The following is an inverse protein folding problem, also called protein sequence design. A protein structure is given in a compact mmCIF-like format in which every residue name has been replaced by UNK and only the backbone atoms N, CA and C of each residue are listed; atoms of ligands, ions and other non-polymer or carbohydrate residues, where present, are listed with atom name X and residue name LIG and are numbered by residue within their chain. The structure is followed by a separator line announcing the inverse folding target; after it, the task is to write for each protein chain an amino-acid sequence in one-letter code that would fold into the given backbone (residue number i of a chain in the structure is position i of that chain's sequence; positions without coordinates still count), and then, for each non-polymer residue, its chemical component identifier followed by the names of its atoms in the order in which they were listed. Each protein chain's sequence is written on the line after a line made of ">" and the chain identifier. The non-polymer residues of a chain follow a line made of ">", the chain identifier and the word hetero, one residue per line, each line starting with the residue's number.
data_IF_287026243710
#
_entry.id   IF_287026243710
#
_cell.length_a   1.000
_cell.length_b   1.000
_cell.length_c   1.000
_cell.angle_alpha   90.00
_cell.angle_beta   90.00
_cell.angle_gamma   90.00
#
_symmetry.space_group_name_H-M   'P 1'
#
loop_
_entity.id
_entity.type
_entity.pdbx_description
1 polymer ?
#
# COMPACT_ATOMS: atom_id res chain seq x y z
N UNK A 1 -15.76 -5.16 -7.33
CA UNK A 1 -14.69 -6.62 -6.61
C UNK A 1 -15.93 -7.33 -6.50
N UNK A 2 -15.08 -8.97 -7.11
CA UNK A 2 -16.11 -10.35 -6.88
C UNK A 2 -16.17 -10.71 -5.64
N UNK A 3 -17.64 -10.54 -4.62
CA UNK A 3 -17.78 -11.15 -3.59
C UNK A 3 -16.29 -12.52 -3.16
N UNK A 4 -15.91 -13.19 -3.77
CA UNK A 4 -14.98 -14.43 -4.03
C UNK A 4 -13.60 -13.62 -3.52
N UNK A 5 -13.31 -12.74 -4.57
CA UNK A 5 -12.31 -12.16 -4.27
C UNK A 5 -11.84 -11.34 -2.87
N UNK A 6 -12.97 -10.98 -2.20
CA UNK A 6 -12.70 -10.15 -1.33
C UNK A 6 -12.38 -11.20 0.16
N UNK A 7 -13.33 -12.14 -0.12
CA UNK A 7 -12.89 -13.57 0.90
C UNK A 7 -11.62 -13.97 0.61
N UNK A 8 -11.09 -13.90 -0.74
CA UNK A 8 -9.78 -14.49 -0.68
C UNK A 8 -8.52 -13.72 -0.34
N UNK A 9 -8.77 -12.44 -0.28
CA UNK A 9 -8.04 -11.70 -0.20
C UNK A 9 -7.92 -11.24 2.01
N UNK A 10 -9.16 -11.84 2.74
CA UNK A 10 -9.28 -11.94 3.82
C UNK A 10 -8.29 -12.48 4.32
N UNK A 11 -8.83 -14.13 3.71
CA UNK A 11 -7.51 -15.48 4.15
C UNK A 11 -6.32 -15.04 4.12
N UNK A 12 -5.96 -14.82 2.98
CA UNK A 12 -4.76 -14.43 3.18
C UNK A 12 -4.10 -13.38 4.19
N UNK A 13 -4.84 -12.21 4.45
CA UNK A 13 -4.65 -11.55 5.18
C UNK A 13 -4.90 -12.38 6.71
N UNK A 14 -6.08 -12.87 7.19
CA UNK A 14 -5.43 -13.55 8.43
C UNK A 14 -4.44 -14.94 8.57
N UNK A 15 -4.18 -15.25 7.48
CA UNK A 15 -2.91 -16.37 7.29
C UNK A 15 -1.85 -15.27 8.01
N UNK A 16 -1.73 -14.47 7.30
CA UNK A 16 -0.36 -13.34 7.74
C UNK A 16 -0.46 -13.11 9.16
N UNK A 17 -1.46 -12.70 9.72
CA UNK A 17 -1.31 -11.82 11.13
C UNK A 17 -1.31 -13.20 12.11
N UNK A 18 -2.04 -14.30 11.59
CA UNK A 18 -1.84 -15.40 12.66
C UNK A 18 -0.25 -15.85 12.96
N UNK A 19 0.41 -16.04 11.41
CA UNK A 19 1.95 -16.50 10.93
C UNK A 19 2.69 -15.31 11.36
N UNK A 20 3.02 -13.93 11.46
CA UNK A 20 4.20 -13.23 10.73
C UNK A 20 5.00 -13.94 11.69
N UNK A 21 4.24 -13.48 13.27
CA UNK A 21 5.99 -13.24 14.52
C UNK A 21 6.21 -14.74 14.59
N UNK A 22 5.81 -15.35 14.12
CA UNK A 22 6.42 -16.80 14.17
C UNK A 22 7.27 -17.11 13.26
N UNK A 23 7.23 -16.53 12.09
CA UNK A 23 7.84 -16.83 10.37
C UNK A 23 8.82 -15.54 10.44
N UNK A 24 8.81 -14.21 11.25
CA UNK A 24 9.38 -12.90 10.98
C UNK A 24 10.65 -13.24 12.62
N UNK A 25 10.26 -14.01 13.09
CA UNK A 25 11.56 -14.26 14.13
C UNK A 25 10.80 -13.55 15.22
N UNK A 26 9.80 -12.88 15.49
CA UNK A 26 9.17 -11.85 16.88
C UNK A 26 8.98 -10.44 16.04
N UNK A 27 9.11 -10.59 14.43
CA UNK A 27 9.34 -9.31 13.42
C UNK A 27 10.15 -8.80 13.58
N UNK A 28 11.61 -9.73 13.48
CA UNK A 28 12.72 -9.57 13.01
C UNK A 28 12.99 -9.41 11.49
N UNK A 29 12.20 -9.36 10.88
CA UNK A 29 12.23 -9.61 9.60
C UNK A 29 10.78 -9.21 9.01
N UNK A 30 10.90 -8.31 8.15
CA UNK A 30 10.08 -8.12 7.17
C UNK A 30 9.06 -8.99 6.15
N UNK A 31 8.35 -9.08 5.79
CA UNK A 31 7.49 -9.67 4.47
C UNK A 31 7.19 -9.01 3.50
N UNK A 32 7.12 -9.00 2.50
CA UNK A 32 6.60 -8.90 1.06
C UNK A 32 5.20 -9.43 0.84
N UNK A 33 3.93 -8.74 0.43
CA UNK A 33 3.25 -9.57 0.00
C UNK A 33 2.91 -8.76 -1.69
N UNK A 34 3.27 -9.53 -2.62
CA UNK A 34 3.03 -9.03 -4.47
C UNK A 34 1.84 -9.43 -4.73
N UNK A 35 1.19 -8.23 -5.33
CA UNK A 35 0.24 -7.76 -5.84
C UNK A 35 -0.18 -7.51 -7.53
N UNK A 36 -0.84 -7.93 -8.17
CA UNK A 36 -0.80 -8.34 -9.73
C UNK A 36 -1.16 -6.60 -9.64
N UNK A 37 -1.96 -6.09 -9.38
CA UNK A 37 -2.50 -4.53 -9.36
C UNK A 37 -2.30 -3.45 -8.56
N UNK A 38 -2.63 -1.79 -8.86
CA UNK A 38 -2.89 -0.84 -8.07
C UNK A 38 -4.22 -1.06 -7.18
N UNK A 39 -4.83 -1.54 -7.79
CA UNK A 39 -6.14 -1.96 -6.78
C UNK A 39 -6.37 -3.09 -6.21
N UNK A 40 -5.18 -4.08 -6.09
CA UNK A 40 -5.68 -4.83 -5.56
C UNK A 40 -4.39 -4.52 -4.28
N UNK A 41 -3.30 -4.01 -4.33
CA UNK A 41 -2.27 -3.72 -3.53
C UNK A 41 -3.66 -2.41 -2.61
N UNK A 42 -4.66 -1.55 -2.96
CA UNK A 42 -5.43 -0.44 -2.10
C UNK A 42 -6.17 -1.35 -1.65
N UNK A 43 -6.70 -2.63 -2.10
CA UNK A 43 -7.98 -3.65 -1.17
C UNK A 43 -7.21 -3.48 -0.09
N UNK A 44 -5.94 -4.49 -0.42
CA UNK A 44 -5.33 -5.35 0.68
C UNK A 44 -4.68 -4.55 1.79
N UNK A 45 -4.53 -3.41 1.48
CA UNK A 45 -4.04 -2.18 2.76
C UNK A 45 -5.27 -1.96 3.52
N UNK A 46 -5.99 -2.08 2.71
CA UNK A 46 -7.74 -1.23 3.33
C UNK A 46 -8.33 -2.44 4.63
N UNK A 47 -8.13 -3.61 3.89
CA UNK A 47 -8.41 -4.99 4.36
C UNK A 47 -7.55 -4.99 5.70
N UNK A 48 -6.72 -4.57 5.32
CA UNK A 48 -5.47 -4.96 6.72
C UNK A 48 -5.75 -3.47 8.14
N UNK A 49 -5.88 -2.52 7.17
CA UNK A 49 -5.97 -1.48 8.13
C UNK A 49 -7.71 -2.25 8.87
N UNK A 50 -8.66 -2.62 8.06
CA UNK A 50 -9.91 -2.82 9.06
C UNK A 50 -10.06 -4.27 9.87
N UNK A 51 -9.46 -5.09 9.21
CA UNK A 51 -9.23 -6.29 10.48
C UNK A 51 -8.07 -6.50 11.37
N UNK A 52 -6.90 -5.71 11.10
CA UNK A 52 -6.47 -5.19 12.28
C UNK A 52 -7.04 -4.42 13.56
N UNK A 53 -8.07 -3.36 12.87
CA UNK A 53 -8.62 -2.87 13.78
C UNK A 53 -9.57 -3.71 14.88
N UNK A 54 -10.44 -4.36 13.82
CA UNK A 54 -11.23 -5.26 14.74
C UNK A 54 -10.59 -6.26 15.64
N UNK A 55 -9.23 -6.96 15.43
CA UNK A 55 -8.81 -7.77 16.21
C UNK A 55 -8.23 -6.33 17.29
N UNK A 56 -7.79 -5.67 17.18
CA UNK A 56 -7.60 -4.99 18.24
C UNK A 56 -8.70 -4.24 19.57
N UNK A 57 -9.89 -3.98 18.68
CA UNK A 57 -11.23 -3.80 19.40
C UNK A 57 -11.47 -5.26 20.29
N UNK A 58 -11.11 -6.13 19.76
CA UNK A 58 -11.83 -7.71 20.42
C UNK A 58 -10.53 -7.61 21.71
N UNK A 59 -9.47 -7.17 21.49
CA UNK A 59 -8.02 -8.06 22.28
C UNK A 59 -7.14 -6.73 22.24
N UNK A 60 -7.36 -5.84 23.61
CA UNK A 60 -6.32 -4.83 23.81
C UNK A 60 -4.98 -4.95 23.61
N UNK A 61 -4.85 -6.57 23.48
CA UNK A 61 -2.75 -6.71 23.64
C UNK A 61 -2.74 -7.10 22.59
N UNK A 62 -3.90 -7.00 21.64
CA UNK A 62 -3.42 -6.98 20.20
C UNK A 62 -2.66 -6.23 19.63
N UNK A 63 -1.35 -6.47 18.87
CA UNK A 63 -0.37 -5.94 18.44
C UNK A 63 -0.36 -5.98 16.72
N UNK A 64 -0.71 -4.33 16.37
CA UNK A 64 -1.10 -4.35 14.79
C UNK A 64 0.29 -4.36 14.25
N UNK A 65 0.83 -4.88 13.06
CA UNK A 65 1.60 -5.14 11.99
C UNK A 65 1.53 -3.49 11.36
N UNK A 66 2.95 -3.04 11.26
CA UNK A 66 2.59 -2.04 10.40
C UNK A 66 3.22 -2.28 9.08
N UNK A 67 2.15 -1.65 8.13
CA UNK A 67 1.64 -1.99 6.49
C UNK A 67 2.42 -0.58 5.73
N UNK A 68 2.79 -1.31 4.77
CA UNK A 68 3.83 -0.16 3.64
C UNK A 68 3.15 -0.36 2.29
N UNK A 69 2.77 0.39 1.60
CA UNK A 69 2.19 -0.25 0.04
C UNK A 69 3.18 0.93 -0.99
N UNK A 70 4.03 -0.12 -1.54
CA UNK A 70 5.21 0.26 -2.41
C UNK A 70 4.66 0.16 -3.75
N UNK A 71 4.43 1.33 -5.19
CA UNK A 71 4.01 1.36 -6.43
C UNK A 71 5.24 1.17 -6.82
N UNK A 72 5.28 0.37 -7.99
CA UNK A 72 6.41 0.30 -9.10
C UNK A 72 6.88 2.07 -9.30
N UNK A 73 8.09 2.24 -9.79
CA UNK A 73 8.34 3.14 -10.12
C UNK A 73 8.09 3.70 -11.80
N UNK A 74 7.11 5.09 -11.94
CA UNK A 74 7.39 5.49 -13.11
C UNK A 74 7.85 4.93 -14.05
N UNK A 75 9.08 4.88 -13.96
CA UNK A 75 10.22 4.67 -15.09
C UNK A 75 9.97 3.39 -16.29
N UNK A 76 9.22 2.17 -15.21
CA UNK A 76 9.48 0.97 -16.06
C UNK A 76 8.44 0.25 -16.01
N UNK A 77 7.05 0.63 -16.23
CA UNK A 77 5.86 0.57 -16.92
C UNK A 77 4.99 0.31 -16.41
N UNK A 78 4.65 0.10 -15.06
CA UNK A 78 3.13 0.44 -14.34
C UNK A 78 2.46 1.01 -15.07
N UNK A 79 1.22 1.15 -16.30
CA UNK A 79 0.28 2.42 -16.85
C UNK A 79 -0.43 2.44 -15.67
N UNK A 80 -0.74 1.85 -14.69
CA UNK A 80 -2.05 2.95 -13.78
C UNK A 80 -0.95 4.14 -13.23
N UNK A 81 0.42 3.58 -12.45
CA UNK A 81 1.41 4.66 -12.14
C UNK A 81 1.25 6.03 -12.95
N UNK A 82 1.79 6.08 -13.62
CA UNK A 82 2.09 6.66 -15.04
C UNK A 82 1.07 7.78 -15.23
N UNK A 83 -0.20 6.91 -15.57
CA UNK A 83 -1.68 7.25 -15.32
C UNK A 83 -1.76 8.60 -14.53
N UNK A 84 -1.84 7.62 -13.33
CA UNK A 84 -1.87 8.88 -11.94
C UNK A 84 -1.16 10.13 -12.05
N UNK A 85 0.90 9.63 -12.46
CA UNK A 85 1.38 10.48 -12.12
C UNK A 85 0.87 11.13 -13.21
N UNK A 86 0.81 11.28 -14.57
CA UNK A 86 0.49 12.32 -16.02
C UNK A 86 -1.05 12.91 -15.34
N UNK A 87 -2.00 12.37 -14.81
CA UNK A 87 -3.47 13.18 -14.26
C UNK A 87 -2.71 14.13 -13.14
N UNK A 88 -1.87 14.02 -12.38
CA UNK A 88 -1.63 14.79 -11.10
C UNK A 88 -1.13 15.90 -11.75
N UNK A 89 0.05 15.91 -12.81
CA UNK A 89 0.52 16.99 -13.45
C UNK A 89 0.06 17.97 -14.51
N UNK A 90 -1.25 16.66 -15.00
CA UNK A 90 -2.49 17.38 -15.78
C UNK A 90 -4.03 18.05 -14.77
N UNK A 91 -3.60 18.92 -13.93
CA UNK A 91 -4.48 19.72 -13.33
C UNK A 91 -5.53 20.14 -14.60
N UNK A 92 -5.54 19.88 -15.81
CA UNK A 92 -6.68 20.50 -16.77
C UNK A 92 -7.32 19.79 -17.15
N UNK A 93 -8.55 20.54 -16.85
CA UNK A 93 -9.79 20.53 -17.33
C UNK A 93 -10.59 19.66 -19.21
N UNK A 94 -9.73 19.24 -19.59
CA UNK A 94 -9.55 19.19 -20.99
C UNK A 94 -10.15 17.73 -21.37
N UNK A 95 -9.97 16.83 -20.40
CA UNK A 95 -9.92 15.32 -20.85
C UNK A 95 -11.24 14.91 -20.78
N UNK A 96 -12.48 16.25 -19.94
CA UNK A 96 -13.69 16.19 -19.86
C UNK A 96 -14.68 16.43 -21.31
N UNK A 97 -14.20 16.76 -22.51
CA UNK A 97 -14.95 17.27 -23.13
C UNK A 97 -15.36 16.19 -24.43
N UNK A 98 -14.45 14.91 -24.54
CA UNK A 98 -14.50 14.28 -25.60
C UNK A 98 -15.18 12.50 -25.42
N UNK A 99 -15.33 12.24 -24.11
CA UNK A 99 -16.41 10.85 -24.16
C UNK A 99 -17.03 10.58 -23.24
N UNK A 100 -18.05 10.42 -23.99
CA UNK A 100 -18.87 10.17 -22.89
C UNK A 100 -18.90 9.51 -21.54
N UNK A 101 -20.43 8.71 -21.15
CA UNK A 101 -20.25 8.11 -20.33
C UNK A 101 -19.00 7.42 -19.06
N UNK A 102 -18.25 6.75 -20.32
CA UNK A 102 -16.97 5.88 -20.13
C UNK A 102 -15.89 6.69 -19.27
N UNK A 103 -15.60 7.95 -20.07
CA UNK A 103 -15.10 8.83 -19.63
C UNK A 103 -14.96 9.25 -18.26
N UNK A 104 -16.25 9.12 -17.77
CA UNK A 104 -17.23 9.61 -16.27
C UNK A 104 -16.59 8.76 -15.74
N UNK A 105 -16.57 7.98 -16.18
CA UNK A 105 -16.17 6.21 -15.22
C UNK A 105 -14.86 6.02 -14.68
N UNK A 106 -14.21 6.62 -15.58
CA UNK A 106 -12.81 6.05 -16.07
C UNK A 106 -12.32 7.40 -14.84
N UNK A 107 -12.11 8.68 -14.92
CA UNK A 107 -12.15 9.84 -14.13
C UNK A 107 -12.40 9.57 -12.48
N UNK A 108 -13.98 8.54 -12.36
CA UNK A 108 -14.38 8.70 -11.07
C UNK A 108 -13.50 7.69 -11.09
N UNK A 109 -12.77 6.92 -11.34
CA UNK A 109 -12.39 5.12 -10.67
C UNK A 109 -10.55 6.15 -10.22
N UNK A 110 -10.15 7.06 -11.12
CA UNK A 110 -8.48 7.37 -11.29
C UNK A 110 -8.92 8.55 -10.23
N UNK A 111 -9.85 9.29 -10.07
CA UNK A 111 -10.26 9.97 -8.34
C UNK A 111 -10.24 9.06 -7.31
N UNK A 112 -10.96 8.22 -7.18
CA UNK A 112 -11.26 7.37 -6.23
C UNK A 112 -9.55 6.19 -6.02
N UNK A 113 -8.81 6.05 -7.04
CA UNK A 113 -7.35 5.74 -6.53
C UNK A 113 -6.65 6.87 -6.02
N UNK A 114 -6.78 7.96 -6.48
CA UNK A 114 -5.90 9.06 -5.87
C UNK A 114 -6.12 9.58 -4.60
N UNK A 115 -7.62 9.15 -4.40
CA UNK A 115 -7.73 9.58 -2.76
C UNK A 115 -7.28 8.80 -1.84
N UNK A 116 -7.27 7.06 -2.77
CA UNK A 116 -6.73 5.80 -1.50
C UNK A 116 -5.32 5.76 -1.37
N UNK A 117 -4.57 6.30 -2.36
CA UNK A 117 -3.30 6.44 -2.31
C UNK A 117 -2.37 7.79 -1.28
N UNK A 118 -3.60 8.67 -1.66
CA UNK A 118 -3.33 9.95 -0.60
C UNK A 118 -3.21 9.36 0.71
N UNK A 119 -4.42 8.74 0.93
CA UNK A 119 -4.96 7.89 2.24
C UNK A 119 -3.74 6.96 3.02
N UNK A 120 -3.25 6.58 1.70
CA UNK A 120 -1.83 5.41 2.32
C UNK A 120 -0.75 6.24 2.20
N UNK A 121 -0.42 7.45 1.97
CA UNK A 121 0.50 8.41 2.17
C UNK A 121 0.25 8.98 3.21
N UNK A 122 -0.76 9.85 3.43
CA UNK A 122 -1.50 10.23 4.64
C UNK A 122 -0.59 9.21 5.96
N UNK A 123 -1.41 8.33 6.37
CA UNK A 123 -0.89 7.16 7.46
C UNK A 123 0.31 6.67 7.25
N UNK A 124 1.44 6.61 6.12
CA UNK A 124 2.85 6.34 5.85
C UNK A 124 3.43 7.75 6.96
N UNK A 125 2.85 9.24 6.54
CA UNK A 125 3.57 10.08 6.57
C UNK A 125 3.46 10.38 8.19
N UNK A 126 2.71 9.96 9.05
CA UNK A 126 1.49 10.40 10.02
C UNK A 126 2.43 9.35 11.11
N UNK A 127 3.02 8.22 10.55
CA UNK A 127 3.39 7.05 11.28
C UNK A 127 4.87 7.39 11.62
N UNK A 128 5.28 8.05 10.46
CA UNK A 128 7.03 8.18 10.21
C UNK A 128 7.18 9.58 10.30
N UNK A 129 6.36 10.44 10.64
CA UNK A 129 6.70 11.70 10.23
C UNK A 129 7.64 12.15 9.19
N UNK A 130 6.94 12.06 7.98
CA UNK A 130 7.51 12.01 6.89
C UNK A 130 6.36 12.80 6.44
N UNK A 131 6.97 13.59 4.88
CA UNK A 131 5.87 15.08 4.10
C UNK A 131 5.68 13.96 2.45
N UNK A 132 5.64 12.89 2.08
CA UNK A 132 5.64 11.99 1.15
C UNK A 132 4.41 12.32 0.35
N UNK A 133 4.48 13.15 -0.73
CA UNK A 133 3.51 13.25 -1.69
C UNK A 133 3.23 12.17 -2.88
N UNK A 134 1.78 12.06 -3.69
CA UNK A 134 1.30 11.62 -5.21
C UNK A 134 2.76 12.20 -5.81
N UNK A 135 2.94 13.28 -5.75
CA UNK A 135 4.08 13.88 -7.44
C UNK A 135 5.28 13.84 -7.17
N UNK A 136 5.67 12.79 -5.46
CA UNK A 136 7.15 12.24 -5.12
C UNK A 136 7.37 11.10 -5.01
N UNK A 137 6.99 9.91 -6.07
CA UNK A 137 6.96 8.79 -5.21
C UNK A 137 8.46 8.47 -5.24
N UNK A 138 9.16 9.42 -6.22
CA UNK A 138 10.55 8.35 -6.03
C UNK A 138 10.99 8.60 -4.88
N UNK A 139 10.67 9.73 -3.71
CA UNK A 139 11.38 10.26 -2.86
C UNK A 139 10.24 8.82 -1.86
N UNK A 140 9.28 8.83 -1.34
CA UNK A 140 8.79 7.98 -1.30
C UNK A 140 8.81 6.21 -1.12
N UNK A 141 8.73 5.87 -1.97
CA UNK A 141 9.85 4.50 -2.63
C UNK A 141 11.19 4.23 -2.02
N UNK A 142 11.76 5.21 -2.01
CA UNK A 142 13.59 5.33 -1.66
C UNK A 142 13.30 5.47 0.26
N UNK A 143 12.15 6.16 0.27
CA UNK A 143 12.51 6.23 1.66
C UNK A 143 12.06 4.78 2.52
N UNK A 144 11.09 3.96 2.22
CA UNK A 144 10.24 2.65 2.55
C UNK A 144 11.79 1.81 2.30
N UNK A 145 12.18 1.77 1.36
CA UNK A 145 13.35 0.94 1.05
C UNK A 145 14.59 1.24 1.91
N UNK A 146 14.82 2.74 2.30
CA UNK A 146 15.87 2.59 3.39
C UNK A 146 15.53 1.88 4.59
N UNK A 147 14.32 2.53 5.35
CA UNK A 147 13.96 1.93 6.42
C UNK A 147 13.83 0.50 6.12
N UNK A 148 13.25 -0.42 5.53
CA UNK A 148 13.46 -1.97 4.91
C UNK A 148 14.93 -1.89 5.30
N UNK A 149 15.76 -1.45 5.24
CA UNK A 149 17.34 -1.67 4.92
C UNK A 149 18.04 -1.06 6.44
N UNK A 150 17.62 -0.32 7.11
CA UNK A 150 17.35 -0.07 8.46
C UNK A 150 17.51 -0.64 9.09
N UNK A 151 16.04 -1.13 9.43
CA UNK A 151 15.73 -2.42 10.43
C UNK A 151 16.07 -3.61 10.22
N UNK A 152 16.52 -4.20 9.22
CA UNK A 152 17.70 -5.49 9.06
C UNK A 152 19.18 -5.91 9.72
N UNK A 153 19.52 -7.25 10.01
CA UNK A 153 20.43 -7.58 10.67
C UNK A 153 21.58 -6.59 10.25
N UNK A 154 22.32 -5.99 11.03
CA UNK A 154 22.36 -6.04 12.90
C UNK A 154 21.08 -5.47 13.58
N UNK A 155 20.68 -4.82 12.87
CA UNK A 155 19.69 -3.47 13.82
C UNK A 155 18.39 -4.64 13.80
N UNK A 156 18.66 -5.48 13.91
CA UNK A 156 16.88 -6.53 14.75
C UNK A 156 16.55 -6.13 15.55
N UNK A 157 16.79 -5.12 16.59
CA UNK A 157 16.40 -4.84 17.97
C UNK A 157 15.72 -2.92 17.51
N UNK A 158 15.81 -2.79 16.13
CA UNK A 158 14.80 -1.49 16.13
C UNK A 158 13.55 -1.46 16.90
N UNK A 159 13.09 -0.26 17.29
CA UNK A 159 11.78 -0.03 18.06
C UNK A 159 10.43 -0.96 17.05
N UNK A 160 9.64 -1.40 17.36
CA UNK A 160 8.68 -1.99 16.35
C UNK A 160 7.90 -1.11 15.94
N UNK A 161 7.26 0.21 16.62
CA UNK A 161 6.97 1.48 16.31
C UNK A 161 7.36 1.99 15.26
N UNK A 162 8.75 1.67 14.70
CA UNK A 162 9.46 2.28 13.51
C UNK A 162 9.50 1.24 12.78
N UNK A 163 9.13 0.20 12.73
CA UNK A 163 9.64 -0.93 11.66
C UNK A 163 8.38 -1.18 10.71
N UNK A 164 8.42 -1.48 9.64
CA UNK A 164 7.85 -2.22 8.31
C UNK A 164 7.74 -3.46 8.17
N UNK A 165 6.38 -4.15 9.09
CA UNK A 165 6.39 -5.52 9.12
C UNK A 165 5.88 -6.07 7.97
N UNK A 166 4.82 -5.50 6.65
CA UNK A 166 4.83 -5.81 5.58
C UNK A 166 4.78 -5.07 4.58
N UNK A 167 5.39 -4.97 3.82
CA UNK A 167 5.53 -4.36 2.45
C UNK A 167 4.32 -5.21 1.31
N UNK A 168 3.43 -4.10 0.77
CA UNK A 168 2.24 -4.17 0.17
C UNK A 168 2.93 -3.85 -1.54
N UNK A 169 3.51 -4.40 -2.40
CA UNK A 169 4.12 -4.21 -3.75
C UNK A 169 3.01 -4.45 -4.98
N UNK A 170 3.24 -4.01 -5.56
CA UNK A 170 2.78 -3.47 -7.18
C UNK A 170 4.02 -4.49 -8.22
N UNK A 171 4.09 -5.63 -8.49
CA UNK A 171 4.26 -6.40 -9.31
C UNK A 171 4.32 -6.79 -10.70
N UNK A 172 4.04 -6.19 -11.42
CA UNK A 172 4.51 -6.47 -13.14
C UNK A 172 4.65 -7.60 -13.36
N UNK A 173 5.99 -7.83 -13.02
CA UNK A 173 6.36 -8.98 -13.69
C UNK A 173 5.83 -10.32 -13.21
N UNK A 174 4.52 -10.54 -12.52
CA UNK A 174 3.56 -11.82 -12.68
C UNK A 174 2.67 -11.61 -13.47
N UNK A 175 2.72 -10.66 -14.25
CA UNK A 175 1.46 -10.63 -15.12
C UNK A 175 1.95 -11.50 -17.02
#
# INVERSE_FOLDING_TARGET
>A
TKPGEALAKKAVIEAILEKHDAASGGRRFNALLATASINDAIEYHDLFAKMQKAKQDADPDFKPLNIACVFSPPAEGNPDVKQIQEDLLQESSEYTIQAGEDAEKKKKEIERKKEALKGILAEYNTRYSTNHTLGEFDLYYQDIQKRIKDQQWPNADFPHAQKIDITIVVDMLLT
#
